data_IF_373045272254
#
_entry.id   IF_373045272254
#
_cell.length_a   1.000
_cell.length_b   1.000
_cell.length_c   1.000
_cell.angle_alpha   90.00
_cell.angle_beta   90.00
_cell.angle_gamma   90.00
#
_symmetry.space_group_name_H-M   'P 1'
#
loop_
_entity.id
_entity.type
_entity.pdbx_description
1 polymer ?
#
# COMPACT_ATOMS: atom_id res chain seq x y z
N UNK A 1 -13.84 -4.68 0.08
CA UNK A 1 -14.49 -3.60 -0.60
C UNK A 1 -15.74 -3.93 -0.79
N UNK A 2 -16.81 -3.06 -0.27
CA UNK A 2 -17.95 -3.41 -0.52
C UNK A 2 -19.12 -2.92 -1.65
N UNK A 3 -18.19 -2.29 -2.20
CA UNK A 3 -18.73 -1.27 -3.85
C UNK A 3 -19.57 -0.84 -3.08
N UNK A 4 -19.90 -0.28 -2.35
CA UNK A 4 -20.57 0.95 -1.55
C UNK A 4 -20.53 2.80 -2.84
N UNK A 5 -19.00 2.50 -3.40
CA UNK A 5 -18.73 3.79 -3.58
C UNK A 5 -18.09 3.36 -5.31
N UNK A 6 -18.04 4.18 -6.25
CA UNK A 6 -17.88 4.20 -7.57
C UNK A 6 -16.27 4.07 -7.25
N UNK A 7 -15.30 2.86 -8.23
CA UNK A 7 -14.07 3.04 -8.57
C UNK A 7 -13.13 4.55 -8.30
N UNK A 8 -14.05 5.25 -9.41
CA UNK A 8 -13.90 6.81 -9.53
C UNK A 8 -13.44 7.86 -8.26
N UNK A 9 -14.89 7.69 -7.32
CA UNK A 9 -15.16 8.25 -6.14
C UNK A 9 -14.00 7.72 -5.35
N UNK A 10 -13.64 6.32 -4.76
CA UNK A 10 -12.38 5.58 -4.45
C UNK A 10 -11.22 6.25 -4.87
N UNK A 11 -10.84 6.08 -5.80
CA UNK A 11 -9.63 6.61 -6.38
C UNK A 11 -9.15 8.07 -5.72
N UNK A 12 -10.38 9.24 -6.07
CA UNK A 12 -10.16 10.65 -5.69
C UNK A 12 -9.85 11.08 -4.72
N UNK A 13 -10.99 10.02 -3.18
CA UNK A 13 -10.60 10.10 -2.03
C UNK A 13 -9.83 9.80 -1.76
N UNK A 14 -8.86 8.18 -1.82
CA UNK A 14 -7.95 7.41 -1.57
C UNK A 14 -6.53 7.84 -2.18
N UNK A 15 -6.58 8.08 -3.15
CA UNK A 15 -5.22 7.94 -4.19
C UNK A 15 -4.19 9.18 -3.63
N UNK A 16 -4.51 10.06 -2.62
CA UNK A 16 -3.50 11.20 -2.28
C UNK A 16 -3.40 10.25 -0.79
N UNK A 17 -3.36 8.98 -0.37
CA UNK A 17 -2.55 8.46 0.85
C UNK A 17 -2.30 6.89 -0.03
N UNK A 18 -2.17 7.08 -1.36
CA UNK A 18 -1.71 6.00 -2.40
C UNK A 18 -2.33 4.94 -2.10
N UNK A 19 -3.63 4.72 -1.81
CA UNK A 19 -4.57 3.73 -1.73
C UNK A 19 -5.21 3.47 -3.32
N UNK A 20 -5.34 2.07 -3.80
CA UNK A 20 -6.21 2.40 -4.77
C UNK A 20 -7.06 1.03 -4.99
N UNK A 21 -8.16 1.04 -5.62
CA UNK A 21 -8.86 -0.61 -5.90
C UNK A 21 -8.50 -1.06 -7.13
N UNK A 22 -7.83 -2.52 -6.24
CA UNK A 22 -7.84 -3.35 -8.36
C UNK A 22 -8.71 -3.33 -8.88
N UNK A 23 -8.57 -3.83 -10.47
CA UNK A 23 -9.43 -3.86 -11.01
C UNK A 23 -10.52 -5.00 -10.39
N UNK A 24 -11.56 -5.25 -10.74
CA UNK A 24 -12.92 -5.72 -10.62
C UNK A 24 -13.06 -5.18 -9.08
N UNK A 25 -12.63 -4.47 -8.37
CA UNK A 25 -12.57 -3.59 -6.86
C UNK A 25 -12.83 -4.50 -6.07
N UNK A 26 -12.34 -6.20 -5.74
CA UNK A 26 -12.23 -6.81 -4.95
C UNK A 26 -11.46 -6.94 -4.06
N UNK A 27 -10.06 -6.07 -4.16
CA UNK A 27 -8.81 -5.81 -3.27
C UNK A 27 -8.24 -4.50 -4.00
N UNK A 28 -7.46 -4.09 -3.33
CA UNK A 28 -6.74 -2.92 -2.87
C UNK A 28 -5.44 -3.14 -3.55
N UNK A 29 -4.93 -2.25 -3.56
CA UNK A 29 -3.41 -1.91 -3.63
C UNK A 29 -2.71 -0.64 -3.17
N UNK A 30 -1.56 -0.65 -2.34
CA UNK A 30 -0.98 0.57 -1.53
C UNK A 30 0.13 0.79 -2.13
N UNK A 31 0.88 2.28 -2.68
CA UNK A 31 1.72 2.45 -2.93
C UNK A 31 2.12 3.56 -1.99
N UNK A 32 3.75 3.19 -1.12
CA UNK A 32 4.67 3.77 -0.82
C UNK A 32 5.47 4.70 -1.84
N UNK A 33 5.87 5.60 -1.43
CA UNK A 33 6.79 6.62 -1.99
C UNK A 33 8.19 6.89 -1.32
N UNK A 34 9.19 6.73 -1.86
CA UNK A 34 10.38 6.86 -0.66
C UNK A 34 11.24 8.68 -1.28
N UNK A 35 11.31 9.16 -0.72
CA UNK A 35 12.18 10.55 -1.39
C UNK A 35 13.62 9.86 -1.98
N UNK A 36 13.58 10.34 -2.95
CA UNK A 36 14.36 9.76 -3.87
C UNK A 36 14.78 8.99 -4.60
N UNK A 37 13.76 7.56 -4.05
CA UNK A 37 13.36 6.25 -4.26
C UNK A 37 14.81 5.84 -3.11
N UNK A 38 14.89 6.37 -2.05
CA UNK A 38 16.32 5.88 -0.94
C UNK A 38 15.71 5.19 -0.16
N UNK A 39 15.66 3.62 0.09
CA UNK A 39 15.73 2.64 1.28
C UNK A 39 16.92 3.07 2.34
N UNK A 40 16.31 3.32 3.65
CA UNK A 40 17.62 2.57 4.66
C UNK A 40 17.24 1.41 5.15
N UNK A 41 18.33 1.00 6.21
CA UNK A 41 17.79 -0.10 6.68
C UNK A 41 16.89 -0.03 7.78
N UNK A 42 16.43 0.75 7.88
CA UNK A 42 14.96 0.69 9.08
C UNK A 42 14.05 0.40 8.53
N UNK A 43 13.79 0.60 7.35
CA UNK A 43 12.39 0.93 6.13
C UNK A 43 12.69 -0.55 5.29
N UNK A 44 13.63 -1.29 4.86
CA UNK A 44 13.88 -2.67 4.74
C UNK A 44 13.37 -3.72 6.05
N UNK A 45 13.61 -3.46 6.95
CA UNK A 45 13.72 -3.99 8.20
C UNK A 45 12.06 -3.64 8.43
N UNK A 46 11.40 -2.83 8.65
CA UNK A 46 10.07 -2.75 8.71
C UNK A 46 9.50 -3.67 7.66
N UNK A 47 9.47 -3.24 6.09
CA UNK A 47 9.18 -3.92 5.20
C UNK A 47 8.96 -5.24 5.08
N UNK A 48 10.14 -6.24 5.63
CA UNK A 48 10.39 -7.70 5.30
C UNK A 48 9.67 -7.81 6.93
N UNK A 49 9.84 -7.39 8.14
CA UNK A 49 8.75 -7.36 9.60
C UNK A 49 6.91 -7.17 8.44
N UNK A 50 6.09 -6.76 8.37
CA UNK A 50 5.07 -6.26 7.37
C UNK A 50 4.93 -7.64 6.34
N UNK A 51 5.77 -7.91 5.55
CA UNK A 51 5.61 -8.71 4.56
C UNK A 51 5.24 -10.46 5.29
N UNK A 52 6.17 -10.62 6.52
CA UNK A 52 6.02 -11.72 7.34
C UNK A 52 4.24 -11.52 8.15
N UNK A 53 4.19 -10.26 8.58
CA UNK A 53 2.86 -10.08 9.56
C UNK A 53 1.11 -10.29 9.28
N UNK A 54 1.43 -9.22 7.42
CA UNK A 54 0.53 -9.65 7.02
C UNK A 54 0.38 -10.43 5.82
N UNK A 55 1.10 -11.67 5.56
CA UNK A 55 1.68 -12.36 4.52
C UNK A 55 1.37 -11.82 3.53
N UNK A 56 2.06 -10.68 3.01
CA UNK A 56 2.02 -9.78 1.87
C UNK A 56 2.50 -10.84 0.68
N UNK A 57 1.77 -11.19 -0.14
CA UNK A 57 2.05 -11.75 -1.69
C UNK A 57 2.68 -11.70 -2.61
N UNK A 58 2.21 -10.04 -2.59
CA UNK A 58 2.36 -9.37 -4.19
C UNK A 58 3.18 -8.09 -3.74
N UNK A 59 3.94 -7.35 -3.63
CA UNK A 59 5.01 -7.03 -3.51
C UNK A 59 6.57 -6.27 -4.48
N UNK A 60 6.09 -5.64 -5.15
CA UNK A 60 7.27 -5.22 -6.00
C UNK A 60 8.10 -3.38 -6.31
N UNK A 61 8.94 -3.12 -6.74
CA UNK A 61 9.22 -2.27 -7.38
C UNK A 61 8.94 -1.48 -8.66
N UNK A 62 8.51 0.05 -8.70
CA UNK A 62 8.06 0.25 -9.43
C UNK A 62 9.19 1.26 -9.97
N UNK A 63 9.34 1.61 -11.54
CA UNK A 63 9.50 2.34 -12.48
C UNK A 63 9.88 4.15 -11.75
N UNK A 64 8.96 4.15 -11.18
CA UNK A 64 8.77 5.54 -10.06
C UNK A 64 9.43 5.51 -8.68
N UNK A 65 10.57 5.07 -9.31
CA UNK A 65 11.06 4.52 -7.26
C UNK A 65 10.07 4.80 -6.29
N UNK A 66 8.77 3.69 -6.37
CA UNK A 66 7.95 3.74 -5.38
C UNK A 66 7.82 1.98 -5.15
N UNK A 67 6.95 1.56 -3.90
CA UNK A 67 6.98 0.38 -3.85
C UNK A 67 5.40 -0.28 -3.78
N UNK A 68 5.26 -1.46 -4.21
CA UNK A 68 3.75 -1.18 -4.72
C UNK A 68 3.05 -2.47 -3.64
N UNK A 69 2.15 -2.57 -3.02
CA UNK A 69 1.50 -4.13 -2.99
C UNK A 69 0.08 -4.29 -2.51
N UNK A 70 -0.16 -5.65 -3.43
CA UNK A 70 -0.85 -5.67 -4.22
C UNK A 70 -2.11 -7.06 -3.39
N UNK A 71 -3.11 -6.91 -3.34
CA UNK A 71 -4.10 -7.75 -3.39
C UNK A 71 -4.87 -7.79 -1.65
N UNK A 72 -4.58 -6.54 -1.19
CA UNK A 72 -4.92 -6.33 0.16
C UNK A 72 -6.50 -6.06 0.49
N UNK A 73 -6.94 -6.34 1.69
CA UNK A 73 -7.91 -5.71 2.07
C UNK A 73 -8.00 -4.51 2.70
N UNK A 74 -9.12 -4.19 2.71
CA UNK A 74 -9.39 -2.73 3.91
C UNK A 74 -8.76 -2.41 5.16
N UNK A 75 -8.66 -2.92 5.95
CA UNK A 75 -8.39 -3.81 7.49
C UNK A 75 -6.57 -3.29 7.23
N UNK A 76 -5.94 -4.15 6.18
CA UNK A 76 -4.50 -4.21 5.96
C UNK A 76 -4.30 -2.87 5.84
N UNK A 77 -4.92 -2.28 4.59
CA UNK A 77 -4.23 -1.09 3.87
C UNK A 77 -4.49 -0.34 4.96
N UNK A 78 -5.24 -0.06 6.28
CA UNK A 78 -5.32 0.78 7.59
C UNK A 78 -4.66 0.77 8.61
N UNK A 79 -3.92 -0.54 8.62
CA UNK A 79 -2.94 -0.88 9.52
C UNK A 79 -1.99 -0.62 9.51
N UNK A 80 -1.24 -1.31 7.97
CA UNK A 80 -0.25 -0.29 7.23
C UNK A 80 -0.12 0.84 7.26
N UNK A 81 -0.73 1.36 6.62
CA UNK A 81 -0.84 3.27 6.63
C UNK A 81 -0.31 3.30 7.98
N UNK A 82 -0.93 3.18 9.23
CA UNK A 82 -0.69 3.40 10.57
C UNK A 82 0.46 3.25 11.03
N UNK A 83 0.94 2.19 10.90
CA UNK A 83 2.39 1.62 11.29
C UNK A 83 3.60 2.38 10.06
N UNK A 84 2.96 2.28 8.94
CA UNK A 84 3.83 2.98 8.21
C UNK A 84 4.22 4.54 8.61
N UNK A 85 3.59 5.41 9.04
CA UNK A 85 3.48 6.36 9.74
C UNK A 85 4.29 6.84 10.78
N UNK A 86 4.37 5.77 11.67
CA UNK A 86 5.66 5.72 12.52
C UNK A 86 6.82 5.54 12.25
N UNK A 87 7.15 4.64 10.76
CA UNK A 87 8.17 4.80 10.62
C UNK A 87 8.68 5.21 9.53
N UNK A 88 8.48 6.22 8.83
CA UNK A 88 8.72 7.47 8.29
C UNK A 88 8.57 7.51 6.79
#
# INVERSE_FOLDING_TARGET
YKKEMSIADYKGQSGAYGSYAERGANSGMSRWRFNGGRMTREHMQFLADAIRKYNLQHVHFTTGQCLQMHGLDGDTILNLYKECYDHG
#
